data_IF_604258402525
#
_entry.id   IF_604258402525
#
_cell.length_a   1.000
_cell.length_b   1.000
_cell.length_c   1.000
_cell.angle_alpha   90.00
_cell.angle_beta   90.00
_cell.angle_gamma   90.00
#
_symmetry.space_group_name_H-M   'P 1'
#
loop_
_entity.id
_entity.type
_entity.pdbx_description
1 polymer ?
#
# COMPACT_ATOMS: atom_id res chain seq x y z
N UNK A 1 20.90 17.83 -11.68
CA UNK A 1 19.38 18.65 -10.84
C UNK A 1 18.47 17.91 -10.60
N UNK A 2 17.69 17.23 -11.59
CA UNK A 2 17.03 16.16 -11.40
C UNK A 2 17.01 15.16 -10.37
N UNK A 3 17.76 14.63 -10.81
CA UNK A 3 18.39 13.14 -9.32
C UNK A 3 18.52 14.20 -7.59
N UNK A 4 18.75 15.29 -7.76
CA UNK A 4 18.90 15.75 -6.12
C UNK A 4 17.74 16.57 -5.91
N UNK A 5 16.66 16.86 -6.72
CA UNK A 5 15.72 17.20 -6.49
C UNK A 5 14.36 15.74 -6.23
N UNK A 6 14.81 15.19 -6.56
CA UNK A 6 13.81 13.74 -6.68
C UNK A 6 14.43 13.27 -5.11
N UNK A 7 15.74 12.88 -4.87
CA UNK A 7 15.51 12.82 -3.36
C UNK A 7 15.66 13.46 -2.51
N UNK A 8 15.56 14.67 -2.76
CA UNK A 8 15.37 15.88 -1.92
C UNK A 8 13.81 15.67 -1.09
N UNK A 9 12.98 15.38 -2.40
CA UNK A 9 11.33 14.96 -2.40
C UNK A 9 11.49 14.00 -1.46
N UNK A 10 12.05 12.38 -1.95
CA UNK A 10 11.59 11.43 -0.50
C UNK A 10 11.86 12.06 0.66
N UNK A 11 13.13 12.70 0.94
CA UNK A 11 13.46 13.34 2.32
C UNK A 11 12.68 14.18 3.39
N UNK A 12 12.53 15.08 2.07
CA UNK A 12 11.46 16.21 2.31
C UNK A 12 9.84 14.90 3.20
N UNK A 13 9.42 13.93 2.24
CA UNK A 13 8.43 13.58 2.79
C UNK A 13 8.78 12.67 3.68
N UNK A 14 9.69 11.90 3.72
CA UNK A 14 10.21 11.02 5.47
C UNK A 14 10.66 12.25 6.62
N UNK A 15 10.50 13.25 6.49
CA UNK A 15 10.34 14.64 7.36
C UNK A 15 9.05 15.25 7.57
N UNK A 16 7.80 14.64 6.87
CA UNK A 16 6.49 15.29 6.39
C UNK A 16 6.01 16.54 6.18
N UNK A 17 7.27 16.74 5.45
CA UNK A 17 7.37 18.62 4.80
C UNK A 17 6.15 17.92 3.53
N UNK A 18 4.91 17.70 3.81
CA UNK A 18 4.06 16.98 2.37
C UNK A 18 4.15 18.03 1.31
N UNK A 19 3.91 19.15 1.36
CA UNK A 19 4.05 20.37 0.21
C UNK A 19 5.13 20.34 -0.18
N UNK A 20 5.98 20.71 0.23
CA UNK A 20 7.37 20.91 -0.37
C UNK A 20 8.23 19.57 -0.98
N UNK A 21 7.92 18.76 -0.62
CA UNK A 21 7.98 17.19 -0.85
C UNK A 21 7.43 16.97 -2.24
N UNK A 22 6.03 17.59 -2.26
CA UNK A 22 4.99 17.53 -4.11
C UNK A 22 5.54 18.43 -4.94
N UNK A 23 5.89 20.02 -4.45
CA UNK A 23 6.93 20.67 -5.40
C UNK A 23 7.96 20.27 -5.46
N UNK A 24 8.91 19.69 -4.49
CA UNK A 24 10.22 19.28 -5.53
C UNK A 24 10.55 18.20 -6.80
N UNK A 25 9.44 17.29 -6.17
CA UNK A 25 8.87 16.11 -6.76
C UNK A 25 8.30 16.59 -8.66
N UNK A 26 7.48 17.64 -8.63
CA UNK A 26 6.83 18.16 -9.28
C UNK A 26 7.86 18.75 -9.93
N UNK A 27 8.91 19.65 -9.24
CA UNK A 27 9.79 20.70 -10.58
C UNK A 27 11.05 19.42 -11.19
N UNK A 28 10.85 18.41 -10.75
CA UNK A 28 12.08 17.43 -11.35
C UNK A 28 11.50 16.16 -11.74
N UNK A 29 10.27 16.15 -11.70
CA UNK A 29 9.26 15.83 -12.95
C UNK A 29 9.21 16.80 -14.58
N UNK A 30 9.03 18.30 -14.49
CA UNK A 30 9.01 18.98 -14.96
C UNK A 30 10.22 19.08 -15.74
N UNK A 31 11.09 19.26 -14.99
CA UNK A 31 12.54 19.16 -15.55
C UNK A 31 13.42 18.19 -16.03
N UNK A 32 12.59 17.08 -16.08
CA UNK A 32 13.35 15.75 -16.95
C UNK A 32 12.60 15.58 -18.02
N UNK A 33 11.04 15.94 -18.22
CA UNK A 33 10.26 15.92 -19.16
C UNK A 33 11.00 17.03 -20.27
N UNK A 34 11.16 18.28 -19.89
CA UNK A 34 11.78 19.38 -20.42
C UNK A 34 13.40 19.06 -21.18
N UNK A 35 13.99 18.12 -20.77
CA UNK A 35 15.22 17.70 -20.93
C UNK A 35 15.39 16.71 -21.95
N UNK A 36 13.77 15.83 -22.19
CA UNK A 36 13.71 14.57 -22.96
C UNK A 36 14.28 13.51 -22.43
N UNK A 37 14.45 13.55 -20.98
CA UNK A 37 14.89 12.20 -20.47
C UNK A 37 13.91 10.81 -20.31
N UNK A 38 12.65 10.82 -21.07
CA UNK A 38 12.18 9.68 -21.67
C UNK A 38 12.13 9.34 -22.53
N UNK A 39 12.78 9.79 -23.56
CA UNK A 39 13.30 9.27 -24.82
C UNK A 39 14.16 8.47 -25.14
N UNK A 40 14.55 7.75 -25.91
CA UNK A 40 15.64 7.16 -25.96
C UNK A 40 16.76 7.99 -26.83
N UNK A 41 16.35 9.30 -27.45
CA UNK A 41 17.07 10.07 -28.48
C UNK A 41 18.32 10.85 -27.65
N UNK A 42 17.74 11.14 -26.12
CA UNK A 42 18.86 12.13 -25.12
C UNK A 42 19.68 11.57 -24.84
N UNK A 43 20.08 9.99 -24.88
CA UNK A 43 21.36 9.13 -24.71
C UNK A 43 22.21 9.17 -25.55
N UNK A 44 21.98 9.35 -27.16
CA UNK A 44 22.48 8.66 -28.13
C UNK A 44 24.05 9.02 -28.18
N UNK A 45 24.83 10.24 -27.28
CA UNK A 45 25.88 10.50 -27.27
C UNK A 45 26.72 10.25 -25.84
N UNK A 46 25.74 9.42 -24.85
CA UNK A 46 26.54 9.39 -23.77
C UNK A 46 27.45 8.04 -23.68
N UNK A 47 28.34 7.67 -22.51
CA UNK A 47 28.75 6.29 -22.13
C UNK A 47 27.48 5.30 -21.96
N UNK A 48 28.09 4.05 -21.46
CA UNK A 48 26.57 3.40 -21.19
C UNK A 48 26.39 3.00 -19.82
N UNK A 49 27.25 3.45 -18.72
CA UNK A 49 27.35 3.96 -17.38
C UNK A 49 26.37 5.73 -17.21
N UNK A 50 26.69 6.76 -17.89
CA UNK A 50 25.66 7.61 -18.13
C UNK A 50 24.35 7.32 -18.38
N UNK A 51 23.96 6.56 -19.60
CA UNK A 51 22.76 6.32 -20.08
C UNK A 51 21.85 5.29 -18.79
N UNK A 52 22.80 4.64 -18.65
CA UNK A 52 21.64 3.56 -17.42
C UNK A 52 21.49 4.44 -16.08
N UNK A 53 22.22 5.15 -15.46
CA UNK A 53 22.34 5.52 -14.44
C UNK A 53 20.92 7.17 -14.93
N UNK A 54 20.72 7.57 -16.11
CA UNK A 54 19.71 8.47 -16.57
C UNK A 54 18.84 8.11 -16.51
N UNK A 55 18.76 6.65 -17.38
CA UNK A 55 17.78 5.77 -17.18
C UNK A 55 16.45 5.39 -16.41
N UNK A 56 17.56 4.93 -15.46
CA UNK A 56 17.25 4.70 -13.59
C UNK A 56 16.74 5.64 -12.83
N UNK A 57 17.23 7.18 -13.31
CA UNK A 57 16.57 8.10 -13.08
C UNK A 57 15.23 8.82 -13.10
N UNK A 58 14.81 8.46 -14.80
CA UNK A 58 13.52 8.30 -15.40
C UNK A 58 12.59 8.02 -14.45
N UNK A 59 12.88 6.26 -14.87
CA UNK A 59 11.52 5.41 -13.81
C UNK A 59 11.74 5.66 -12.92
N UNK A 60 13.07 5.75 -11.68
CA UNK A 60 12.51 6.22 -10.61
C UNK A 60 11.65 7.54 -9.87
N UNK A 61 11.64 8.51 -10.87
CA UNK A 61 10.67 9.44 -11.64
C UNK A 61 9.26 8.56 -11.44
N UNK A 62 9.16 7.99 -12.40
CA UNK A 62 8.07 7.22 -12.78
C UNK A 62 7.26 6.59 -11.90
N UNK A 63 8.25 5.67 -11.27
CA UNK A 63 8.21 4.88 -9.63
C UNK A 63 7.37 5.85 -8.70
N UNK A 64 8.23 6.83 -8.39
CA UNK A 64 8.25 7.73 -7.23
C UNK A 64 6.54 8.49 -7.03
N UNK A 65 6.45 8.92 -8.51
CA UNK A 65 5.44 9.75 -8.85
C UNK A 65 4.30 9.26 -8.45
N UNK A 66 4.02 7.94 -9.15
CA UNK A 66 3.30 6.64 -8.70
C UNK A 66 2.76 6.28 -7.81
N UNK A 67 3.72 6.19 -6.97
CA UNK A 67 3.91 5.67 -5.45
C UNK A 67 3.06 6.64 -4.97
N UNK A 68 3.49 8.17 -4.60
CA UNK A 68 2.70 9.09 -4.20
C UNK A 68 1.40 9.85 -4.46
N UNK A 69 0.99 9.21 -5.94
CA UNK A 69 -0.07 9.77 -6.16
C UNK A 69 -0.99 8.94 -5.29
N UNK A 70 -0.92 7.52 -4.82
CA UNK A 70 -1.74 6.98 -4.06
C UNK A 70 -1.52 7.47 -2.71
N UNK A 71 -0.48 8.50 -2.03
CA UNK A 71 -0.11 8.71 -0.65
C UNK A 71 -0.90 9.81 -0.59
N UNK A 72 -0.92 10.93 -1.39
CA UNK A 72 -0.77 12.23 -1.24
C UNK A 72 -2.51 12.55 -2.16
N UNK A 73 -2.99 11.63 -2.51
CA UNK A 73 -4.49 11.74 -3.18
C UNK A 73 -4.86 12.67 -4.44
N UNK A 74 -3.51 12.92 -4.59
CA UNK A 74 -3.76 14.40 -5.98
C UNK A 74 -3.21 13.63 -7.19
N UNK A 75 -4.61 13.64 -8.10
CA UNK A 75 -4.33 13.10 -9.77
C UNK A 75 -3.17 14.29 -10.05
N UNK A 76 -2.20 15.09 -9.47
CA UNK A 76 -1.85 15.98 -10.52
C UNK A 76 -0.73 16.43 -11.36
N UNK A 77 -0.43 14.86 -11.54
CA UNK A 77 0.73 14.76 -12.79
C UNK A 77 0.53 13.30 -13.39
N UNK A 78 0.47 13.07 -14.09
CA UNK A 78 -0.18 11.40 -14.70
C UNK A 78 0.65 11.20 -15.49
N UNK A 79 2.31 11.10 -14.93
CA UNK A 79 2.96 10.67 -15.67
C UNK A 79 3.30 8.98 -16.43
N UNK A 80 2.10 8.40 -15.84
CA UNK A 80 1.78 7.10 -16.26
C UNK A 80 0.98 6.92 -17.57
N UNK A 81 0.60 8.15 -17.85
CA UNK A 81 -0.19 8.44 -19.36
C UNK A 81 1.29 9.00 -20.55
N UNK A 82 1.99 9.66 -19.59
CA UNK A 82 3.25 9.98 -21.13
C UNK A 82 4.37 8.76 -21.43
N UNK A 83 4.12 8.71 -23.04
CA UNK A 83 4.73 7.69 -24.05
C UNK A 83 6.29 8.24 -23.31
N UNK A 84 7.17 6.87 -23.33
CA UNK A 84 8.15 6.52 -22.84
C UNK A 84 8.66 5.14 -23.70
N UNK A 85 9.55 5.82 -24.92
CA UNK A 85 9.97 4.42 -26.10
C UNK A 85 11.52 3.99 -24.78
N UNK A 86 12.21 4.33 -23.57
CA UNK A 86 13.01 4.20 -23.21
C UNK A 86 12.87 2.92 -22.77
N UNK A 87 14.52 2.12 -22.50
CA UNK A 87 14.29 0.74 -22.27
C UNK A 87 14.22 0.67 -20.53
N UNK A 88 14.00 -0.41 -20.21
CA UNK A 88 13.73 -0.73 -18.48
C UNK A 88 15.39 -0.60 -18.01
N UNK A 89 15.45 -0.52 -16.78
CA UNK A 89 16.86 -0.43 -15.93
C UNK A 89 17.59 -1.66 -15.96
N UNK A 90 18.75 -1.93 -15.94
CA UNK A 90 19.77 -3.64 -15.92
C UNK A 90 19.30 -3.83 -14.09
N UNK A 91 19.93 -4.69 -14.06
CA UNK A 91 20.69 -5.36 -12.87
C UNK A 91 21.23 -4.44 -11.78
N UNK A 92 20.67 -4.35 -10.56
CA UNK A 92 22.44 -3.60 -10.04
C UNK A 92 23.33 -4.09 -9.82
N UNK A 93 23.33 -5.63 -9.64
CA UNK A 93 25.25 -5.78 -10.16
C UNK A 93 26.09 -5.48 -11.27
N UNK A 94 25.25 -5.28 -12.03
CA UNK A 94 25.74 -5.20 -13.61
C UNK A 94 26.15 -3.41 -13.53
N UNK A 95 25.24 -2.50 -13.18
CA UNK A 95 25.59 -1.33 -13.33
C UNK A 95 26.73 -0.95 -12.25
N UNK A 96 26.69 -1.53 -10.80
CA UNK A 96 27.87 -1.29 -9.98
C UNK A 96 29.11 -1.70 -10.32
N UNK A 97 29.48 -2.90 -11.53
CA UNK A 97 30.56 -3.55 -12.38
C UNK A 97 31.12 -2.69 -13.57
N UNK A 98 30.01 -1.50 -13.91
CA UNK A 98 30.07 -0.97 -14.85
C UNK A 98 29.80 -2.16 -16.07
N UNK A 99 29.52 -3.02 -15.87
CA UNK A 99 29.22 -3.84 -16.94
C UNK A 99 27.47 -4.15 -17.32
N UNK A 100 27.38 -3.00 -17.78
CA UNK A 100 26.07 -2.71 -18.28
C UNK A 100 25.72 -3.19 -19.37
N UNK A 101 24.08 -4.12 -19.54
CA UNK A 101 24.15 -4.90 -20.61
C UNK A 101 24.21 -4.60 -21.70
N UNK A 102 24.62 -4.84 -23.15
CA UNK A 102 25.02 -4.44 -23.83
C UNK A 102 23.43 -4.47 -25.08
N UNK A 103 22.39 -5.27 -24.39
CA UNK A 103 21.16 -5.34 -24.78
C UNK A 103 20.19 -5.07 -23.87
N UNK A 104 19.51 -3.81 -24.36
CA UNK A 104 17.96 -3.32 -23.38
C UNK A 104 16.58 -3.96 -24.01
N UNK A 105 16.43 -3.66 -22.55
CA UNK A 105 14.83 -4.82 -22.63
C UNK A 105 13.67 -3.58 -22.89
N UNK A 106 13.02 -2.99 -23.73
CA UNK A 106 11.82 -2.26 -23.47
C UNK A 106 11.11 -2.65 -22.84
N UNK A 107 9.73 -2.18 -22.93
CA UNK A 107 8.24 -2.20 -21.54
C UNK A 107 8.01 -3.09 -22.79
N UNK A 108 7.57 -3.10 -23.63
CA UNK A 108 6.60 -3.95 -24.43
C UNK A 108 7.50 -5.53 -24.49
N UNK A 109 8.67 -5.80 -24.66
CA UNK A 109 9.44 -7.22 -24.33
C UNK A 109 8.92 -7.65 -23.15
N UNK A 110 8.71 -7.07 -22.03
CA UNK A 110 8.81 -7.21 -20.56
C UNK A 110 7.31 -7.56 -20.79
N UNK A 111 6.45 -6.92 -21.19
CA UNK A 111 4.86 -7.31 -21.38
C UNK A 111 4.62 -8.52 -22.03
N UNK A 112 5.04 -9.24 -22.97
CA UNK A 112 5.34 -10.09 -24.05
C UNK A 112 6.21 -11.40 -22.94
N UNK A 113 6.85 -11.09 -22.05
CA UNK A 113 7.67 -12.16 -21.41
C UNK A 113 6.58 -13.50 -21.24
N UNK A 114 5.42 -13.24 -21.12
CA UNK A 114 4.54 -14.58 -20.74
C UNK A 114 4.39 -15.22 -21.82
N UNK A 115 4.40 -14.79 -22.92
CA UNK A 115 4.01 -15.97 -23.80
C UNK A 115 5.31 -15.69 -24.87
N UNK A 116 6.83 -15.61 -24.72
CA UNK A 116 7.71 -15.93 -24.91
C UNK A 116 8.07 -17.37 -24.71
N UNK A 117 9.17 -18.14 -25.91
CA UNK A 117 9.00 -19.28 -25.91
C UNK A 117 10.54 -19.41 -25.39
N UNK A 118 11.14 -18.41 -24.78
CA UNK A 118 12.09 -18.60 -23.90
C UNK A 118 12.41 -17.95 -22.61
N UNK A 119 12.60 -18.10 -21.47
CA UNK A 119 12.99 -18.18 -20.31
C UNK A 119 13.83 -16.83 -20.38
N UNK A 120 13.74 -15.36 -20.78
CA UNK A 120 14.45 -13.99 -20.18
C UNK A 120 14.38 -13.85 -18.96
N UNK A 121 15.88 -13.47 -18.36
CA UNK A 121 15.75 -13.04 -17.34
C UNK A 121 15.87 -11.52 -17.08
N UNK A 122 14.59 -10.74 -16.51
CA UNK A 122 14.65 -9.31 -15.73
C UNK A 122 15.32 -9.00 -14.94
N UNK A 123 15.10 -7.47 -14.66
CA UNK A 123 16.13 -6.81 -13.66
C UNK A 123 14.69 -6.72 -12.83
N UNK A 124 15.08 -6.33 -11.47
CA UNK A 124 13.88 -6.15 -10.10
C UNK A 124 13.67 -4.90 -10.35
N UNK A 125 14.17 -3.72 -10.83
CA UNK A 125 13.44 -2.68 -11.43
C UNK A 125 12.19 -2.86 -12.13
N UNK A 126 12.77 -3.88 -13.47
CA UNK A 126 11.30 -4.10 -14.11
C UNK A 126 10.13 -4.38 -13.30
N UNK A 127 10.14 -5.67 -12.37
CA UNK A 127 9.43 -5.80 -11.53
C UNK A 127 8.55 -5.07 -10.72
N UNK A 128 9.39 -4.12 -9.83
CA UNK A 128 8.64 -2.84 -9.61
C UNK A 128 8.31 -1.53 -10.20
N UNK A 129 8.78 -1.75 -11.46
CA UNK A 129 7.80 -0.85 -12.81
C UNK A 129 6.45 -1.64 -12.66
N UNK A 130 6.16 -2.32 -12.97
CA UNK A 130 5.17 -3.41 -13.09
C UNK A 130 4.26 -2.70 -11.70
N UNK A 131 4.46 -3.58 -10.79
CA UNK A 131 3.59 -3.12 -9.80
C UNK A 131 2.98 -1.97 -9.53
N UNK A 132 4.06 -0.73 -9.95
CA UNK A 132 3.57 1.00 -9.86
C UNK A 132 2.30 0.90 -11.12
N UNK A 133 2.94 0.53 -12.12
CA UNK A 133 1.49 0.13 -13.10
C UNK A 133 0.39 -0.22 -12.67
N UNK A 134 0.52 -1.14 -11.63
CA UNK A 134 -0.93 -2.18 -11.18
C UNK A 134 -1.45 -0.96 -10.15
N UNK A 135 -1.00 -0.57 -9.02
CA UNK A 135 -1.08 0.67 -8.80
C UNK A 135 -1.84 1.54 -9.62
N UNK A 136 -1.33 1.78 -10.36
CA UNK A 136 -1.97 2.96 -10.98
C UNK A 136 -3.55 2.93 -11.47
N UNK A 137 -3.95 1.18 -11.75
CA UNK A 137 -5.27 1.29 -12.84
C UNK A 137 -5.77 1.08 -11.50
N UNK A 138 -5.44 0.86 -9.76
CA UNK A 138 -6.01 0.81 -8.60
C UNK A 138 -6.43 2.17 -8.34
N UNK A 139 -5.49 3.02 -8.36
CA UNK A 139 -5.70 4.39 -8.62
C UNK A 139 -6.96 5.37 -9.32
N UNK A 140 -6.41 4.81 -10.52
CA UNK A 140 -7.96 4.95 -11.78
C UNK A 140 -9.16 4.63 -11.60
N UNK A 141 -9.18 3.56 -11.07
CA UNK A 141 -10.56 2.85 -10.75
C UNK A 141 -11.31 3.82 -9.26
N UNK A 142 -10.49 4.06 -7.98
CA UNK A 142 -10.98 4.73 -7.22
C UNK A 142 -11.17 6.26 -7.82
N UNK A 143 -10.84 6.43 -8.61
CA UNK A 143 -10.91 8.07 -8.96
C UNK A 143 -11.75 8.15 -10.17
N UNK A 144 -12.61 7.28 -10.63
CA UNK A 144 -13.32 6.42 -11.79
C UNK A 144 -14.92 7.16 -11.50
N UNK A 145 -15.63 8.09 -12.59
CA UNK A 145 -16.70 8.57 -12.38
C UNK A 145 -17.59 7.45 -12.57
N UNK A 146 -17.41 6.65 -13.90
CA UNK A 146 -18.35 5.37 -14.45
C UNK A 146 -18.13 4.48 -13.50
N UNK A 147 -19.00 4.73 -12.51
CA UNK A 147 -19.25 3.52 -11.85
C UNK A 147 -19.30 2.14 -12.25
N UNK A 148 -20.56 2.02 -13.49
CA UNK A 148 -20.40 0.31 -14.05
C UNK A 148 -19.15 0.34 -14.69
N UNK A 149 -18.25 1.17 -15.25
CA UNK A 149 -16.99 0.56 -15.54
C UNK A 149 -15.87 0.27 -14.50
N UNK A 150 -15.71 1.25 -13.96
CA UNK A 150 -15.04 0.91 -12.60
C UNK A 150 -15.59 -0.72 -11.75
N UNK A 151 -16.70 -1.17 -11.77
CA UNK A 151 -17.12 -2.15 -11.09
C UNK A 151 -16.75 -3.14 -12.19
N UNK A 152 -16.49 -3.46 -13.50
CA UNK A 152 -16.00 -4.55 -14.98
C UNK A 152 -14.61 -4.48 -14.32
N UNK A 153 -13.99 -3.21 -14.18
CA UNK A 153 -12.42 -3.40 -14.48
C UNK A 153 -11.87 -4.08 -12.44
N UNK A 154 -12.90 -3.60 -11.77
CA UNK A 154 -12.10 -4.29 -10.30
C UNK A 154 -11.31 -5.72 -10.54
N UNK A 155 -12.33 -6.45 -11.28
CA UNK A 155 -11.97 -8.28 -11.62
C UNK A 155 -10.57 -8.18 -12.37
N UNK A 156 -10.23 -7.34 -13.28
CA UNK A 156 -9.06 -7.50 -14.20
C UNK A 156 -8.00 -6.77 -13.27
N UNK A 157 -8.15 -5.88 -12.46
CA UNK A 157 -6.89 -5.00 -11.25
C UNK A 157 -6.60 -6.37 -9.99
N UNK A 158 -7.80 -6.90 -10.18
CA UNK A 158 -7.47 -7.63 -8.62
C UNK A 158 -6.51 -8.97 -9.19
N UNK A 159 -7.26 -9.68 -10.86
CA UNK A 159 -6.10 -10.49 -11.56
C UNK A 159 -4.82 -9.79 -11.65
N UNK A 160 -4.64 -9.28 -11.78
CA UNK A 160 -3.01 -8.29 -11.78
C UNK A 160 -2.11 -8.72 -10.75
N UNK A 161 -3.37 -8.12 -9.55
CA UNK A 161 -2.37 -8.40 -7.99
C UNK A 161 -2.66 -9.77 -8.08
N UNK A 162 -3.08 -10.64 -8.14
CA UNK A 162 -2.82 -11.80 -7.95
C UNK A 162 -1.69 -12.37 -8.94
N UNK A 163 -2.18 -12.09 -10.21
CA UNK A 163 -1.07 -12.90 -11.21
C UNK A 163 0.51 -12.39 -10.95
N UNK A 164 0.73 -11.19 -10.72
CA UNK A 164 1.75 -10.37 -10.72
C UNK A 164 3.37 -11.34 -9.58
N UNK A 165 2.78 -11.76 -8.20
CA UNK A 165 3.65 -12.76 -7.32
C UNK A 165 3.76 -14.35 -8.38
N UNK A 166 2.97 -14.81 -8.90
CA UNK A 166 2.82 -15.74 -9.74
C UNK A 166 3.46 -16.18 -11.13
N UNK A 167 4.14 -14.86 -11.59
CA UNK A 167 4.63 -14.25 -12.92
C UNK A 167 5.85 -14.20 -12.30
N UNK A 168 6.53 -14.00 -11.09
CA UNK A 168 8.30 -14.23 -10.66
C UNK A 168 8.87 -15.19 -10.62
N UNK A 169 9.77 -15.06 -11.11
CA UNK A 169 10.96 -16.27 -11.86
C UNK A 169 11.45 -16.99 -9.81
N UNK A 170 11.95 -17.45 -9.80
CA UNK A 170 12.21 -18.36 -8.60
C UNK A 170 13.53 -17.25 -8.03
N UNK A 171 13.77 -16.97 -8.70
CA UNK A 171 15.19 -15.46 -7.70
C UNK A 171 14.38 -14.51 -7.47
N UNK A 172 13.44 -14.00 -7.98
CA UNK A 172 12.74 -13.12 -7.38
C UNK A 172 11.71 -13.50 -6.69
N UNK A 173 11.47 -14.16 -6.63
CA UNK A 173 10.41 -15.01 -4.99
C UNK A 173 10.69 -14.62 -4.08
N UNK A 174 12.14 -14.46 -3.57
CA UNK A 174 12.97 -14.20 -2.63
C UNK A 174 13.52 -13.07 -2.29
N UNK A 175 13.22 -12.55 -1.63
CA UNK A 175 13.57 -10.93 -1.11
C UNK A 175 14.89 -10.93 -0.53
N UNK A 176 15.26 -12.03 0.13
CA UNK A 176 17.00 -11.75 1.14
C UNK A 176 17.15 -13.24 -0.22
N UNK A 177 18.68 -13.10 -0.29
CA UNK A 177 19.35 -13.90 -1.15
C UNK A 177 20.51 -14.74 -0.19
N UNK A 178 20.64 -15.70 -0.53
CA UNK A 178 21.65 -16.74 -0.11
C UNK A 178 22.63 -16.01 0.68
N UNK A 179 23.48 -15.00 0.61
CA UNK A 179 24.08 -14.30 1.65
C UNK A 179 23.60 -13.01 2.54
N UNK A 180 22.28 -13.33 2.48
CA UNK A 180 21.54 -12.64 3.92
C UNK A 180 21.16 -11.20 3.42
N UNK A 181 21.81 -10.99 2.02
CA UNK A 181 20.81 -9.48 1.29
C UNK A 181 20.05 -9.18 0.54
N UNK A 182 19.62 -8.14 0.92
CA UNK A 182 17.91 -7.66 0.89
C UNK A 182 17.96 -7.08 -0.70
N UNK A 183 17.39 -7.88 -1.51
CA UNK A 183 16.83 -7.04 -2.88
C UNK A 183 15.83 -6.01 -2.78
N UNK A 184 16.18 -4.86 -2.34
CA UNK A 184 15.48 -3.65 -1.70
C UNK A 184 14.50 -2.88 -3.16
N UNK A 185 14.92 -3.45 -3.72
CA UNK A 185 14.15 -3.12 -5.34
C UNK A 185 13.15 -4.44 -5.20
N UNK A 186 12.81 -5.27 -5.28
CA UNK A 186 12.09 -6.30 -5.12
C UNK A 186 11.23 -6.09 -3.90
N UNK A 187 11.96 -5.51 -2.60
CA UNK A 187 11.45 -5.20 -1.49
C UNK A 187 10.64 -4.31 -1.97
N UNK A 188 10.38 -3.52 -2.22
CA UNK A 188 9.75 -2.10 -2.63
C UNK A 188 8.63 -3.11 -3.67
N UNK A 189 8.89 -4.05 -4.77
CA UNK A 189 7.53 -4.05 -5.52
C UNK A 189 6.46 -4.87 -5.06
N UNK A 190 6.82 -5.25 -4.02
CA UNK A 190 6.26 -6.34 -3.25
C UNK A 190 5.54 -5.56 -2.24
N UNK A 191 6.03 -4.61 -1.31
CA UNK A 191 5.40 -3.34 -0.86
C UNK A 191 4.32 -2.56 -1.59
N UNK A 192 4.74 -2.39 -2.62
CA UNK A 192 3.45 -1.41 -4.04
C UNK A 192 2.52 -2.52 -3.95
N UNK A 193 2.20 -3.93 -4.44
CA UNK A 193 1.84 -4.82 -4.69
C UNK A 193 0.98 -4.97 -3.51
N UNK A 194 1.18 -5.14 -2.41
CA UNK A 194 0.53 -5.20 -1.20
C UNK A 194 0.09 -3.84 -0.78
N UNK A 195 0.01 -2.80 -0.95
CA UNK A 195 -0.54 -1.60 -1.42
C UNK A 195 -1.68 -1.08 -1.80
N UNK A 196 -1.55 -1.53 -3.37
CA UNK A 196 -2.34 -1.50 -4.03
C UNK A 196 -3.44 -2.63 -3.95
N UNK A 197 -3.31 -3.82 -3.24
CA UNK A 197 -4.34 -4.89 -2.91
C UNK A 197 -5.02 -3.90 -1.67
N UNK A 198 -3.88 -3.62 -0.63
CA UNK A 198 -4.99 -2.79 0.54
C UNK A 198 -6.40 -1.56 -0.29
N UNK A 199 -5.38 -0.56 -1.40
CA UNK A 199 -6.00 0.19 -1.80
C UNK A 199 -7.95 -0.26 -2.46
N UNK A 200 -7.46 -1.18 -3.34
CA UNK A 200 -8.38 -1.71 -3.88
C UNK A 200 -9.39 -2.22 -3.02
N UNK A 201 -8.98 -3.04 -2.23
CA UNK A 201 -9.99 -4.12 -1.42
C UNK A 201 -11.01 -3.55 -0.26
N UNK A 202 -9.78 -2.70 0.86
CA UNK A 202 -9.96 -2.22 1.99
C UNK A 202 -11.55 -1.01 1.87
N UNK A 203 -11.65 -0.10 0.54
CA UNK A 203 -12.44 0.81 1.06
C UNK A 203 -13.95 0.12 0.50
N UNK A 204 -13.37 -1.34 0.23
CA UNK A 204 -14.99 -2.29 -0.72
C UNK A 204 -15.11 -3.03 0.31
N UNK A 205 -14.53 -2.80 1.63
CA UNK A 205 -14.70 -4.08 2.87
C UNK A 205 -15.75 -3.58 3.60
N UNK A 206 -16.96 -4.39 4.03
CA UNK A 206 -17.39 -3.87 5.55
C UNK A 206 -15.94 -3.45 6.78
N UNK A 207 -14.90 -3.75 6.38
CA UNK A 207 -14.17 -2.81 7.71
C UNK A 207 -13.87 -1.43 7.44
N UNK A 208 -14.32 -0.93 6.21
CA UNK A 208 -14.32 0.49 6.38
C UNK A 208 -15.18 1.61 7.13
N UNK A 209 -16.15 0.76 8.40
CA UNK A 209 -17.01 1.23 8.99
C UNK A 209 -16.47 1.13 10.70
N UNK A 210 -14.81 0.71 10.82
CA UNK A 210 -14.89 0.41 12.09
C UNK A 210 -14.01 2.41 12.09
N UNK A 211 -13.79 2.02 13.91
CA UNK A 211 -13.31 3.44 14.51
C UNK A 211 -11.55 3.31 14.05
N UNK A 212 -11.25 2.32 13.68
CA UNK A 212 -9.83 2.59 13.49
C UNK A 212 -9.38 2.97 11.72
N UNK A 213 -10.88 2.49 10.82
CA UNK A 213 -10.89 3.32 9.83
C UNK A 213 -11.44 4.37 9.24
N UNK A 214 -11.81 5.00 10.17
CA UNK A 214 -12.44 6.11 10.64
C UNK A 214 -11.68 7.08 11.03
N UNK A 215 -10.38 6.72 12.02
CA UNK A 215 -9.38 7.63 12.46
C UNK A 215 -8.62 8.45 11.59
N UNK A 216 -8.51 9.69 11.88
CA UNK A 216 -7.05 10.42 11.45
C UNK A 216 -5.58 9.86 11.49
N UNK A 217 -5.71 8.88 10.83
CA UNK A 217 -4.06 8.12 10.55
C UNK A 217 -3.82 8.45 9.08
N UNK A 218 -2.68 9.47 9.18
CA UNK A 218 -2.07 10.02 8.14
C UNK A 218 -1.60 9.13 7.12
N UNK A 219 -1.85 8.70 5.46
CA UNK A 219 -2.17 7.87 4.56
C UNK A 219 -3.01 6.74 4.73
N UNK A 220 -3.72 6.76 6.09
CA UNK A 220 -4.81 5.50 6.14
C UNK A 220 -5.95 5.70 5.88
N UNK A 221 -6.53 7.22 5.72
CA UNK A 221 -7.41 7.77 5.45
C UNK A 221 -8.83 7.40 4.49
N UNK A 222 -9.87 7.05 4.61
CA UNK A 222 -10.82 7.05 3.74
C UNK A 222 -11.01 7.55 2.05
N UNK A 223 -11.22 6.38 1.16
CA UNK A 223 -11.51 6.98 -0.41
C UNK A 223 -13.02 7.08 0.06
N UNK A 224 -13.85 8.32 -0.10
CA UNK A 224 -15.31 7.98 -0.35
C UNK A 224 -15.98 7.89 -1.46
N UNK A 225 -15.56 7.63 -2.52
CA UNK A 225 -16.21 7.18 -4.21
C UNK A 225 -15.75 6.28 -4.51
N UNK A 226 -16.29 4.93 -4.02
CA UNK A 226 -15.75 3.61 -4.19
C UNK A 226 -17.64 3.03 -4.76
N UNK A 227 -17.35 2.43 -6.05
CA UNK A 227 -18.62 1.36 -6.19
C UNK A 227 -19.09 0.63 -5.33
N UNK A 228 -20.30 0.70 -4.84
CA UNK A 228 -20.28 -0.58 -4.02
C UNK A 228 -20.56 -2.00 -4.31
N UNK A 229 -20.04 -3.08 -4.04
CA UNK A 229 -19.53 -4.48 -3.87
C UNK A 229 -20.49 -4.85 -3.42
N UNK A 230 -20.96 -6.32 -3.86
CA UNK A 230 -21.84 -7.09 -3.59
C UNK A 230 -21.21 -8.52 -2.78
N UNK A 231 -19.87 -8.13 -2.28
CA UNK A 231 -19.34 -9.42 -1.93
C UNK A 231 -17.97 -8.52 -0.92
N UNK A 232 -18.46 -7.24 0.11
CA UNK A 232 -17.92 -6.65 0.70
C UNK A 232 -16.48 -7.47 2.06
N UNK A 233 -17.19 -8.82 2.12
CA UNK A 233 -16.48 -9.69 2.97
C UNK A 233 -15.33 -10.15 2.33
N UNK A 234 -15.64 -10.82 1.05
CA UNK A 234 -14.19 -11.47 -0.24
C UNK A 234 -13.53 -9.92 -0.09
N UNK A 235 -13.44 -8.93 -0.28
CA UNK A 235 -12.74 -7.54 0.36
C UNK A 235 -12.24 -7.59 1.42
N UNK A 236 -12.63 -7.64 2.74
CA UNK A 236 -12.25 -7.59 3.71
C UNK A 236 -11.23 -8.60 4.28
N UNK A 237 -11.49 -10.17 3.74
CA UNK A 237 -10.34 -11.14 3.74
C UNK A 237 -9.41 -10.52 2.49
N UNK A 238 -9.19 -10.24 1.80
CA UNK A 238 -7.97 -9.73 0.59
C UNK A 238 -7.46 -8.89 1.29
N UNK A 239 -7.94 -7.51 2.09
CA UNK A 239 -7.35 -6.52 2.64
C UNK A 239 -6.45 -7.68 3.74
N UNK A 240 -7.30 -7.54 4.60
CA UNK A 240 -6.26 -8.26 5.56
C UNK A 240 -5.85 -8.94 5.31
N UNK A 241 -5.70 -9.91 3.95
CA UNK A 241 -4.25 -10.50 3.80
C UNK A 241 -3.10 -9.72 3.09
N UNK A 242 -3.76 -9.21 2.79
CA UNK A 242 -2.14 -7.70 2.03
C UNK A 242 -1.81 -6.94 3.33
N UNK A 243 -2.88 -7.00 4.02
CA UNK A 243 -1.44 -6.40 5.31
C UNK A 243 -0.95 -7.28 6.09
N UNK A 244 -1.35 -8.53 6.11
CA UNK A 244 -0.42 -9.37 6.76
C UNK A 244 0.94 -9.51 6.08
N UNK A 245 0.49 -9.83 4.74
CA UNK A 245 1.92 -9.46 3.88
C UNK A 245 2.78 -8.49 3.95
N UNK A 246 2.25 -7.38 4.23
CA UNK A 246 3.56 -5.80 4.51
C UNK A 246 3.72 -5.97 5.89
N UNK A 247 3.17 -6.74 6.68
CA UNK A 247 3.80 -6.79 8.42
C UNK A 247 4.85 -8.09 8.17
N UNK A 248 4.54 -9.18 7.13
CA UNK A 248 5.81 -9.96 6.89
C UNK A 248 6.84 -9.65 6.31
N UNK A 249 6.84 -8.89 5.63
CA UNK A 249 7.95 -8.01 5.20
C UNK A 249 8.89 -7.29 6.27
N UNK A 250 7.61 -6.82 7.51
CA UNK A 250 8.32 -5.67 8.52
C UNK A 250 8.76 -6.38 9.61
N UNK A 251 8.87 -7.73 9.39
CA UNK A 251 9.35 -8.69 10.64
C UNK A 251 10.96 -9.49 10.32
N UNK A 252 11.16 -9.13 8.59
CA UNK A 252 12.43 -9.54 7.92
C UNK A 252 13.40 -8.69 9.11
N UNK A 253 14.12 -9.50 10.17
CA UNK A 253 15.25 -8.84 10.32
C UNK A 253 16.29 -7.76 10.30
N UNK A 254 15.86 -7.04 9.52
CA UNK A 254 16.76 -5.96 8.57
C UNK A 254 17.27 -4.79 8.85
N UNK A 255 18.10 -4.07 8.67
CA UNK A 255 18.09 -2.94 9.49
C UNK A 255 17.35 -2.20 9.16
N UNK A 256 16.42 -1.76 10.03
CA UNK A 256 15.18 -0.88 9.19
C UNK A 256 15.43 0.40 8.93
N UNK A 257 16.96 1.21 9.23
CA UNK A 257 17.40 2.22 8.74
C UNK A 257 17.74 2.29 7.37
N UNK A 258 18.05 1.05 6.27
CA UNK A 258 17.91 1.07 5.06
C UNK A 258 16.76 1.33 4.79
N UNK A 259 15.33 1.24 5.12
CA UNK A 259 13.99 0.99 4.40
C UNK A 259 14.23 2.81 3.48
N UNK A 260 13.24 2.82 2.73
CA UNK A 260 12.55 4.25 2.21
C UNK A 260 12.03 4.74 3.61
N UNK A 261 11.67 5.84 3.46
CA UNK A 261 10.60 6.12 4.66
C UNK A 261 8.79 6.18 3.64
N UNK A 262 9.37 5.34 2.54
CA UNK A 262 7.80 5.07 2.03
C UNK A 262 6.84 3.93 2.86
N UNK A 263 8.19 2.77 3.32
CA UNK A 263 7.66 1.97 4.35
C UNK A 263 6.81 2.57 5.10
N UNK A 264 7.06 3.32 5.72
CA UNK A 264 6.12 4.43 7.01
C UNK A 264 4.31 4.32 6.53
N UNK A 265 4.23 4.29 5.09
CA UNK A 265 3.12 4.47 4.48
C UNK A 265 2.23 3.16 4.72
N UNK A 266 2.82 2.11 4.77
CA UNK A 266 2.12 0.82 4.60
C UNK A 266 1.98 0.29 5.98
N UNK A 267 2.95 0.64 6.34
CA UNK A 267 2.85 0.24 8.23
C UNK A 267 1.63 1.13 8.53
N UNK A 268 1.35 2.24 8.00
CA UNK A 268 0.44 3.09 8.64
C UNK A 268 -0.96 2.30 7.97
N UNK A 269 -1.39 2.13 6.73
CA UNK A 269 -2.01 1.09 6.03
C UNK A 269 -2.43 0.10 6.85
N UNK A 270 -1.33 -0.32 7.19
CA UNK A 270 -1.34 -2.13 7.59
C UNK A 270 -2.27 -1.91 8.94
N UNK A 271 -1.55 -0.88 9.92
CA UNK A 271 -1.85 -1.00 11.34
C UNK A 271 -3.64 -0.70 10.95
N UNK A 272 -4.22 0.58 10.23
CA UNK A 272 -5.82 0.62 10.11
C UNK A 272 -6.14 -0.84 9.76
N UNK A 273 -5.62 -1.64 8.64
CA UNK A 273 -6.21 -2.75 8.27
C UNK A 273 -6.71 -4.16 9.47
N UNK A 274 -5.31 -4.09 9.88
CA UNK A 274 -5.24 -4.66 10.99
C UNK A 274 -6.04 -4.43 12.58
N UNK A 275 -6.13 -3.23 12.66
CA UNK A 275 -7.25 -2.86 14.09
C UNK A 275 -8.70 -3.38 13.55
N UNK A 276 -8.67 -2.68 12.37
CA UNK A 276 -10.15 -2.63 11.40
C UNK A 276 -10.73 -4.44 11.77
N UNK A 277 -9.74 -5.15 11.50
CA UNK A 277 -10.03 -6.68 11.33
C UNK A 277 -10.21 -7.15 12.77
N UNK A 278 -9.28 -6.40 13.71
CA UNK A 278 -9.38 -6.90 15.38
C UNK A 278 -10.85 -6.41 15.75
N UNK A 279 -11.21 -5.51 15.05
CA UNK A 279 -12.94 -4.69 15.86
C UNK A 279 -13.93 -5.71 15.16
N UNK A 280 -13.56 -6.77 13.59
CA UNK A 280 -14.93 -7.60 13.72
C UNK A 280 -14.67 -8.62 13.26
N UNK A 281 -13.21 -9.10 14.17
CA UNK A 281 -13.43 -10.92 13.95
C UNK A 281 -13.33 -11.88 15.32
N UNK A 282 -13.56 -12.80 15.33
CA UNK A 282 -13.79 -13.18 16.48
C UNK A 282 -12.44 -13.11 17.58
N UNK A 283 -13.00 -13.52 18.71
CA UNK A 283 -12.15 -13.42 19.89
C UNK A 283 -10.11 -14.45 19.32
N UNK A 284 -10.85 -15.44 18.80
CA UNK A 284 -10.04 -16.87 18.48
C UNK A 284 -8.37 -15.89 17.21
N UNK A 285 -9.32 -14.69 16.63
CA UNK A 285 -8.09 -14.04 15.41
C UNK A 285 -6.96 -12.70 16.36
N UNK A 286 -8.27 -12.88 17.77
CA UNK A 286 -7.65 -11.20 17.99
C UNK A 286 -6.58 -11.25 18.59
N UNK A 287 -5.82 -11.90 18.88
CA UNK A 287 -3.91 -12.33 19.69
C UNK A 287 -3.34 -11.89 18.45
N UNK A 288 -3.58 -12.43 17.20
CA UNK A 288 -2.62 -12.24 15.80
C UNK A 288 -2.74 -11.05 15.04
N UNK A 289 -3.95 -10.83 14.77
CA UNK A 289 -4.14 -9.44 14.60
C UNK A 289 -3.38 -8.21 15.32
N UNK A 290 -3.60 -8.20 16.58
CA UNK A 290 -2.55 -7.67 18.17
C UNK A 290 -1.23 -8.00 18.26
N UNK A 291 -0.56 -9.15 17.65
CA UNK A 291 0.92 -9.02 17.57
C UNK A 291 1.18 -8.62 16.22
N UNK A 292 0.53 -8.48 15.43
CA UNK A 292 0.90 -7.40 14.02
C UNK A 292 1.00 -6.50 14.75
N UNK A 293 0.03 -5.57 15.03
CA UNK A 293 -0.06 -4.20 15.22
C UNK A 293 1.18 -3.67 16.35
N UNK A 294 1.61 -4.69 17.02
CA UNK A 294 2.88 -4.39 17.94
C UNK A 294 4.11 -4.74 17.34
N UNK A 295 4.05 -5.79 16.17
CA UNK A 295 5.02 -5.14 15.00
C UNK A 295 5.03 -4.45 14.56
N UNK A 296 4.11 -3.50 13.93
CA UNK A 296 3.79 -2.62 13.37
C UNK A 296 4.62 -1.28 14.41
N UNK A 297 3.96 -0.98 15.19
CA UNK A 297 4.48 0.09 16.28
C UNK A 297 5.51 -0.10 16.54
N UNK A 298 6.60 -1.14 16.66
CA UNK A 298 7.85 -1.56 16.89
C UNK A 298 8.76 -0.96 16.20
N UNK A 299 8.39 -1.38 14.68
CA UNK A 299 9.30 -0.66 13.12
C UNK A 299 8.99 0.65 13.21
N UNK A 300 7.95 1.12 13.22
CA UNK A 300 7.56 2.41 13.40
C UNK A 300 8.77 3.27 14.59
N UNK A 301 8.81 2.86 15.47
CA UNK A 301 9.90 2.86 16.45
C UNK A 301 11.13 3.27 16.32
N UNK A 302 11.49 2.21 15.43
CA UNK A 302 12.97 2.08 15.02
C UNK A 302 13.21 3.03 14.06
N UNK A 303 12.35 2.93 12.87
CA UNK A 303 12.85 3.82 12.12
C UNK A 303 12.23 5.64 12.24
N UNK A 304 11.88 5.99 13.11
CA UNK A 304 11.63 7.18 14.00
C UNK A 304 12.48 7.59 14.29
N UNK A 305 14.02 6.91 14.34
CA UNK A 305 15.28 7.29 14.72
C UNK A 305 15.80 8.01 13.35
N UNK A 306 15.48 7.97 12.12
CA UNK A 306 15.78 8.35 11.07
C UNK A 306 14.73 9.21 9.99
N UNK A 307 13.30 8.71 10.24
CA UNK A 307 12.49 9.73 9.71
C UNK A 307 11.32 10.02 10.77
N UNK A 308 11.71 11.40 10.71
CA UNK A 308 10.44 12.05 11.77
C UNK A 308 9.40 11.84 11.92
N UNK A 309 8.60 11.26 10.29
CA UNK A 309 7.77 11.19 9.94
C UNK A 309 6.82 9.70 10.53
N UNK A 310 7.93 8.90 10.61
CA UNK A 310 7.46 7.47 11.36
C UNK A 310 7.03 7.58 12.85
N UNK A 311 7.95 8.89 13.44
CA UNK A 311 7.29 9.34 15.05
C UNK A 311 5.94 9.60 15.35
N UNK A 312 5.67 10.18 14.29
CA UNK A 312 4.00 10.90 14.15
C UNK A 312 2.72 9.67 13.51
N UNK A 313 3.40 8.89 12.86
CA UNK A 313 2.56 7.60 12.34
C UNK A 313 2.31 6.87 13.65
N UNK A 314 3.73 6.66 14.10
CA UNK A 314 3.97 6.10 15.52
C UNK A 314 2.58 6.38 16.56
N UNK A 315 2.36 7.54 16.97
CA UNK A 315 1.75 7.90 17.95
C UNK A 315 -0.01 8.02 17.33
N UNK A 316 -0.17 8.12 16.30
CA UNK A 316 -1.40 7.92 15.38
C UNK A 316 -1.89 6.87 15.80
N UNK A 317 -1.35 5.46 14.84
CA UNK A 317 -1.59 4.38 15.41
C UNK A 317 -1.59 3.71 16.99
N UNK A 318 -0.88 3.77 17.44
CA UNK A 318 -0.60 3.80 19.31
C UNK A 318 -2.05 3.97 19.19
N UNK A 319 -2.41 5.14 19.20
CA UNK A 319 -4.08 5.97 19.85
C UNK A 319 -5.07 5.68 19.80
N UNK A 320 -4.87 5.16 18.21
CA UNK A 320 -6.25 4.13 17.79
C UNK A 320 -6.26 2.93 18.33
N UNK A 321 -4.63 2.03 18.70
CA UNK A 321 -4.88 0.73 18.73
C UNK A 321 -5.08 0.56 20.19
N UNK A 322 -4.86 1.83 20.67
CA UNK A 322 -5.41 1.63 22.86
C UNK A 322 -6.48 1.69 22.97
N UNK A 323 -7.58 2.94 22.15
CA UNK A 323 -8.99 2.74 21.93
C UNK A 323 -9.77 1.55 21.65
N UNK A 324 -9.08 0.71 20.58
CA UNK A 324 -9.72 -0.33 19.78
C UNK A 324 -9.22 -1.21 21.00
N UNK A 325 -8.66 -1.52 21.45
CA UNK A 325 -7.51 -2.76 22.77
C UNK A 325 -8.62 -2.85 23.50
N UNK A 326 -8.83 -1.58 24.18
CA UNK A 326 -9.92 -1.10 25.27
C UNK A 326 -11.01 -2.01 25.52
N UNK A 327 -11.56 -1.85 24.07
CA UNK A 327 -12.94 -2.13 24.45
C UNK A 327 -12.54 -3.70 24.27
N UNK A 328 -12.10 -4.69 24.09
CA UNK A 328 -11.75 -5.90 24.25
C UNK A 328 -11.14 -6.20 25.52
N UNK A 329 -10.93 -5.72 25.96
CA UNK A 329 -11.03 -6.03 27.20
C UNK A 329 -12.26 -5.69 28.47
N UNK A 330 -13.00 -4.58 27.98
CA UNK A 330 -13.93 -4.15 28.83
C UNK A 330 -15.69 -5.32 28.45
N UNK A 331 -15.60 -5.98 27.31
CA UNK A 331 -16.47 -6.76 26.96
C UNK A 331 -16.01 -8.05 27.50
N UNK A 332 -16.48 -8.66 28.64
CA UNK A 332 -16.15 -9.71 29.41
C UNK A 332 -16.16 -11.08 28.11
N UNK A 333 -15.20 -11.75 28.24
CA UNK A 333 -15.65 -12.75 27.53
C UNK A 333 -16.24 -14.05 28.03
N UNK A 334 -17.18 -14.50 27.78
CA UNK A 334 -17.62 -16.02 28.06
C UNK A 334 -16.58 -16.76 28.02
N UNK A 335 -16.03 -17.65 28.96
CA UNK A 335 -15.57 -18.20 29.49
C UNK A 335 -16.02 -19.63 28.31
N UNK A 336 -15.14 -20.54 28.25
CA UNK A 336 -15.38 -21.84 27.23
C UNK A 336 -16.26 -22.55 28.25
N UNK A 337 -17.32 -22.54 28.52
CA UNK A 337 -17.75 -24.03 29.28
C UNK A 337 -17.39 -24.87 28.31
N UNK A 338 -16.46 -25.31 29.34
CA UNK A 338 -16.21 -27.46 29.42
C UNK A 338 -17.47 -28.23 29.63
N UNK A 339 -18.37 -28.21 28.50
CA UNK A 339 -18.92 -29.45 28.72
C UNK A 339 -18.87 -30.53 28.94
N UNK A 340 -18.35 -31.04 30.78
CA UNK A 340 -18.50 -32.77 30.32
C UNK A 340 -19.70 -33.31 29.66
N UNK A 341 -18.90 -34.10 29.00
CA UNK A 341 -19.73 -34.91 27.50
C UNK A 341 -20.08 -36.04 28.14
N UNK A 342 -21.06 -36.30 29.12
CA UNK A 342 -21.47 -37.82 29.76
C UNK A 342 -22.73 -37.75 28.64
N UNK A 343 -23.01 -38.57 27.60
CA UNK A 343 -23.88 -38.96 26.85
C UNK A 343 -25.08 -38.92 27.31
N UNK A 344 -26.21 -38.52 26.12
CA UNK A 344 -26.95 -39.66 25.35
C UNK A 344 -27.65 -38.85 23.65
N UNK A 345 -27.50 -39.36 23.17
CA UNK A 345 -27.99 -39.16 21.60
C UNK A 345 -29.61 -38.97 22.45
N UNK A 346 -30.13 -37.76 21.63
CA UNK A 346 -32.00 -37.68 20.42
C UNK A 346 -31.93 -36.46 20.21
N UNK A 347 -32.50 -35.83 19.02
CA UNK A 347 -31.84 -35.06 17.98
C UNK A 347 -33.19 -33.69 18.32
N UNK A 348 -32.41 -32.83 17.87
CA UNK A 348 -33.57 -31.62 17.05
C UNK A 348 -32.42 -30.47 16.72
N UNK A 349 -32.53 -30.71 15.09
CA UNK A 349 -31.36 -29.31 14.47
C UNK A 349 -32.37 -27.92 14.58
N UNK A 350 -32.11 -27.32 15.99
CA UNK A 350 -32.01 -25.36 16.07
C UNK A 350 -31.27 -24.84 15.56
N UNK A 351 -31.33 -24.21 14.21
CA UNK A 351 -30.38 -23.00 14.25
C UNK A 351 -30.21 -22.35 15.18
N UNK A 352 -29.01 -22.26 16.18
CA UNK A 352 -28.98 -21.17 17.19
C UNK A 352 -28.67 -19.75 16.35
N UNK A 353 -29.76 -19.08 16.90
CA UNK A 353 -29.53 -17.46 16.71
C UNK A 353 -28.04 -17.06 17.40
N UNK A 354 -27.09 -16.16 16.55
CA UNK A 354 -25.89 -16.04 17.04
C UNK A 354 -26.56 -14.54 17.60
N UNK A 355 -26.56 -14.09 18.56
CA UNK A 355 -26.73 -13.31 19.37
C UNK A 355 -25.61 -12.01 18.87
N UNK A 356 -26.00 -11.42 18.07
CA UNK A 356 -24.84 -10.34 17.61
C UNK A 356 -24.57 -8.97 18.56
N UNK A 357 -23.58 -9.10 19.25
CA UNK A 357 -23.19 -7.89 20.45
C UNK A 357 -23.63 -5.94 19.34
N UNK A 358 -24.04 -6.13 18.26
CA UNK A 358 -24.87 -5.24 17.81
C UNK A 358 -25.89 -4.27 18.37
N UNK A 359 -26.84 -5.51 19.05
CA UNK A 359 -28.23 -5.72 19.52
C UNK A 359 -27.59 -4.40 21.48
N UNK A 360 -26.59 -4.97 21.66
CA UNK A 360 -25.89 -3.93 22.70
C UNK A 360 -25.52 -2.54 22.25
N UNK A 361 -25.33 -2.69 21.56
CA UNK A 361 -24.80 -0.70 20.40
C UNK A 361 -26.75 -0.15 20.63
N UNK A 362 -26.70 1.00 21.95
CA UNK A 362 -27.69 2.24 22.10
C UNK A 362 -27.19 3.01 21.05
N UNK A 363 -28.38 3.35 19.60
CA UNK A 363 -27.73 3.50 18.95
C UNK A 363 -28.24 5.33 18.90
N UNK A 364 -29.05 5.94 19.85
CA UNK A 364 -29.38 7.06 20.14
C UNK A 364 -28.24 7.23 21.38
N UNK A 365 -27.22 6.65 21.98
CA UNK A 365 -26.03 6.68 22.78
C UNK A 365 -24.62 7.80 21.96
N UNK A 366 -25.15 7.54 20.04
CA UNK A 366 -24.28 7.71 19.17
C UNK A 366 -24.39 8.85 18.59
N UNK A 367 -26.12 9.69 18.78
CA UNK A 367 -26.54 10.71 18.03
C UNK A 367 -26.38 11.78 19.33
N UNK A 368 -25.72 11.70 20.63
CA UNK A 368 -25.95 12.73 21.46
C UNK A 368 -24.19 13.10 21.38
N UNK A 369 -23.15 12.72 20.76
CA UNK A 369 -21.80 12.98 20.87
C UNK A 369 -21.84 13.77 19.60
N UNK A 370 -22.91 14.65 18.69
CA UNK A 370 -23.26 15.19 17.34
C UNK A 370 -23.63 16.28 17.73
N UNK A 371 -23.18 17.14 18.60
CA UNK A 371 -23.83 18.63 18.44
C UNK A 371 -22.98 19.57 18.43
N UNK A 372 -23.31 19.83 16.83
CA UNK A 372 -22.79 20.79 16.09
C UNK A 372 -23.31 22.37 16.22
N UNK A 373 -23.09 23.43 17.22
CA UNK A 373 -23.54 24.40 17.01
C UNK A 373 -23.07 25.02 15.47
N UNK A 374 -24.32 25.25 15.26
CA UNK A 374 -24.76 25.88 13.98
C UNK A 374 -25.75 27.52 14.59
N UNK A 375 -24.78 28.04 14.75
CA UNK A 375 -25.44 29.50 14.78
C UNK A 375 -24.72 30.09 13.45
N UNK A 376 -25.76 30.59 12.74
CA UNK A 376 -25.14 31.55 11.10
C UNK A 376 -26.45 31.84 11.07
N UNK A 377 -25.79 33.20 11.56
CA UNK A 377 -26.84 34.42 11.07
C UNK A 377 -26.65 34.97 9.42
N UNK A 378 -28.18 35.13 9.18
CA UNK A 378 -27.99 35.09 8.07
C UNK A 378 -28.57 36.90 7.50
N UNK A 379 -27.32 37.98 7.29
CA UNK A 379 -28.06 38.82 6.72
C UNK A 379 -28.04 39.01 5.57
N UNK A 380 -29.18 38.63 4.74
CA UNK A 380 -29.05 38.91 3.20
C UNK A 380 -29.26 40.89 2.83
N UNK A 381 -29.89 40.98 1.57
CA UNK A 381 -28.60 42.38 1.32
C UNK A 381 -30.05 43.12 1.02
N UNK A 382 -29.36 44.85 1.13
CA UNK A 382 -29.58 45.80 0.28
C UNK A 382 -28.21 46.61 -1.03
#
# INVERSE_FOLDING_TARGET
MVQARLLFSIALHGRHEIQEAQKMLTQSTQLALHLGMHESSFFANESPLEEESWRRTWWEIYVVNGYMSAIWRKSGFNIGKTFSDLPLPCEEAAYLSGSSPTETISLGEFDARLYADEERRFSSFCYRIEAVRILARVLDLNGAQDVQWAHNEVQSVDNALAAWSHHLPPEKVEIINTLGQVDEIMFQAHMIIQYASIYLHFPRSNLQHTIAANADITCGRRDSHVSPTSTPHMHAIKATEASKQLTNLASLRLPVENHSPFFINGLALSGVVQLSACSLHTCDCFHQHRDRVLLILGVLKSMGRIWPFSQLVLQQVKKVAAKVFDIFVQAPMPLPQVSNSASTEQGEMSMGHSSSWLDTLDIQTLQGMMNFDTEMEYTGPI
#
